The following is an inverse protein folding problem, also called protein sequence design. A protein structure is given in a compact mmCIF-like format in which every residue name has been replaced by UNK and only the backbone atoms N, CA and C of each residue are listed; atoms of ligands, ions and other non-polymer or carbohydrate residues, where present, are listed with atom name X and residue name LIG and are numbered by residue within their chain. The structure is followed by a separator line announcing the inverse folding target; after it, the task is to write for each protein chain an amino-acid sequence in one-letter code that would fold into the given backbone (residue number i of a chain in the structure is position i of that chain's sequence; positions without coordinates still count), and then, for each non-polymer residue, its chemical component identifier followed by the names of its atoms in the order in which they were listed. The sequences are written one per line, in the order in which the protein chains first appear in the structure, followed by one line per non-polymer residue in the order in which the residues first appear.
data_IF_704192609982
#
_entry.id   IF_704192609982
#
_cell.length_a   1.000
_cell.length_b   1.000
_cell.length_c   1.000
_cell.angle_alpha   90.00
_cell.angle_beta   90.00
_cell.angle_gamma   90.00
#
_symmetry.space_group_name_H-M   'P 1'
#
loop_
_entity.id
_entity.type
_entity.pdbx_description
1 polymer ?
#
# COMPACT_ATOMS: atom_id res chain seq x y z
N UNK A 1 15.53 0.93 -18.56
CA UNK A 1 15.04 1.39 -17.23
C UNK A 1 14.66 0.21 -16.35
N UNK A 2 14.87 0.36 -15.04
CA UNK A 2 14.54 -0.69 -14.09
C UNK A 2 13.22 -0.40 -13.39
N UNK A 3 12.58 -1.43 -12.86
CA UNK A 3 11.33 -1.31 -12.18
C UNK A 3 11.53 -1.02 -10.69
N UNK A 4 12.21 0.08 -10.42
CA UNK A 4 12.48 0.48 -9.03
C UNK A 4 11.19 0.68 -8.26
N UNK A 5 11.29 1.25 -7.06
CA UNK A 5 10.12 1.48 -6.22
C UNK A 5 9.15 2.41 -6.89
N UNK A 6 7.87 2.11 -6.72
CA UNK A 6 6.81 2.95 -7.25
C UNK A 6 5.82 3.34 -6.16
N UNK A 7 6.08 2.91 -4.92
CA UNK A 7 5.20 3.25 -3.81
C UNK A 7 5.62 2.59 -2.52
N UNK A 8 6.69 3.10 -1.91
CA UNK A 8 7.17 2.56 -0.65
C UNK A 8 6.53 3.30 0.50
N UNK A 9 6.03 2.55 1.48
CA UNK A 9 5.38 3.17 2.60
C UNK A 9 5.48 2.34 3.86
N UNK A 10 5.00 2.93 4.95
CA UNK A 10 5.02 2.28 6.24
C UNK A 10 3.60 2.09 6.75
N UNK A 11 3.20 0.85 7.05
CA UNK A 11 1.83 0.59 7.53
C UNK A 11 1.46 1.46 8.72
N UNK A 12 0.29 2.04 8.63
CA UNK A 12 -0.23 2.83 9.71
C UNK A 12 -0.99 1.84 10.56
N UNK A 13 -2.01 1.26 9.93
CA UNK A 13 -2.82 0.19 10.50
C UNK A 13 -3.57 -0.53 9.38
N UNK A 14 -4.60 -1.29 9.75
CA UNK A 14 -5.42 -1.99 8.76
C UNK A 14 -6.86 -2.01 9.21
N UNK A 15 -7.76 -2.49 8.35
CA UNK A 15 -9.17 -2.52 8.69
C UNK A 15 -9.79 -3.89 8.56
N UNK A 16 -9.49 -4.78 9.52
CA UNK A 16 -10.07 -6.11 9.51
C UNK A 16 -11.42 -6.04 10.19
N UNK A 17 -12.30 -5.27 9.58
CA UNK A 17 -13.64 -5.02 10.05
C UNK A 17 -14.61 -6.04 9.45
N UNK A 18 -15.72 -6.27 10.13
CA UNK A 18 -16.75 -7.20 9.62
C UNK A 18 -17.76 -6.43 8.78
N UNK A 19 -17.27 -5.42 8.07
CA UNK A 19 -18.10 -4.58 7.21
C UNK A 19 -17.30 -4.02 6.04
N UNK A 20 -16.00 -3.77 6.24
CA UNK A 20 -15.17 -3.24 5.19
C UNK A 20 -14.31 -4.36 4.58
N UNK A 21 -13.03 -4.40 4.93
CA UNK A 21 -12.13 -5.43 4.44
C UNK A 21 -10.92 -5.58 5.33
N UNK A 22 -9.83 -4.97 4.88
CA UNK A 22 -8.56 -4.96 5.59
C UNK A 22 -7.78 -3.72 5.17
N UNK A 23 -8.53 -2.63 4.93
CA UNK A 23 -7.95 -1.36 4.51
C UNK A 23 -6.68 -1.02 5.27
N UNK A 24 -5.57 -1.36 4.67
CA UNK A 24 -4.27 -1.12 5.27
C UNK A 24 -3.74 0.27 4.92
N UNK A 25 -3.52 1.07 5.95
CA UNK A 25 -2.99 2.39 5.74
C UNK A 25 -1.48 2.35 5.76
N UNK A 26 -0.86 3.21 4.96
CA UNK A 26 0.59 3.21 4.88
C UNK A 26 1.12 4.64 4.64
N UNK A 27 2.15 5.02 5.36
CA UNK A 27 2.78 6.33 5.19
C UNK A 27 3.81 6.19 4.09
N UNK A 28 3.70 7.00 3.05
CA UNK A 28 4.59 6.88 1.91
C UNK A 28 5.91 7.63 2.08
N UNK A 29 6.96 7.06 1.50
CA UNK A 29 8.30 7.62 1.56
C UNK A 29 9.03 7.49 0.23
N UNK A 30 8.30 7.19 -0.82
CA UNK A 30 8.90 7.02 -2.14
C UNK A 30 7.87 7.39 -3.22
N UNK A 31 7.90 6.70 -4.36
CA UNK A 31 6.97 6.99 -5.47
C UNK A 31 5.53 7.31 -5.03
N UNK A 32 4.61 6.36 -5.23
CA UNK A 32 3.20 6.56 -4.90
C UNK A 32 2.53 5.25 -4.54
N UNK A 33 1.63 5.29 -3.57
CA UNK A 33 0.88 4.11 -3.21
C UNK A 33 -0.45 4.12 -3.97
N UNK A 34 -0.38 3.75 -5.23
CA UNK A 34 -1.56 3.78 -6.09
C UNK A 34 -2.25 2.42 -6.21
N UNK A 35 -3.44 2.46 -6.83
CA UNK A 35 -4.23 1.26 -7.06
C UNK A 35 -3.57 0.37 -8.11
N UNK A 36 -3.02 1.01 -9.14
CA UNK A 36 -2.35 0.29 -10.21
C UNK A 36 -0.88 0.06 -9.89
N UNK A 37 -0.63 -0.56 -8.74
CA UNK A 37 0.73 -0.84 -8.29
C UNK A 37 0.75 -2.10 -7.44
N UNK A 38 1.93 -2.70 -7.32
CA UNK A 38 2.09 -3.89 -6.51
C UNK A 38 2.42 -3.51 -5.08
N UNK A 39 2.64 -4.49 -4.21
CA UNK A 39 2.97 -4.19 -2.82
C UNK A 39 3.85 -5.26 -2.21
N UNK A 40 4.72 -4.82 -1.33
CA UNK A 40 5.64 -5.72 -0.65
C UNK A 40 6.09 -5.17 0.69
N UNK A 41 5.51 -5.68 1.76
CA UNK A 41 5.90 -5.22 3.08
C UNK A 41 6.91 -6.18 3.70
N UNK A 42 7.49 -5.78 4.82
CA UNK A 42 8.50 -6.58 5.49
C UNK A 42 8.51 -6.31 6.99
N UNK A 43 8.71 -7.36 7.78
CA UNK A 43 8.78 -7.23 9.23
C UNK A 43 10.22 -6.90 9.61
N UNK A 44 10.63 -7.20 10.83
CA UNK A 44 11.99 -6.93 11.25
C UNK A 44 12.88 -8.15 11.04
N UNK A 45 12.51 -9.00 10.08
CA UNK A 45 13.28 -10.18 9.80
C UNK A 45 13.11 -10.67 8.37
N UNK A 46 11.87 -10.67 7.88
CA UNK A 46 11.58 -11.17 6.55
C UNK A 46 10.36 -10.46 5.93
N UNK A 47 9.77 -11.09 4.91
CA UNK A 47 8.60 -10.54 4.25
C UNK A 47 7.34 -10.92 5.00
N UNK A 48 6.50 -9.92 5.19
CA UNK A 48 5.25 -10.10 5.91
C UNK A 48 4.17 -10.53 4.93
N UNK A 49 4.22 -9.94 3.75
CA UNK A 49 3.27 -10.26 2.70
C UNK A 49 3.71 -9.64 1.39
N UNK A 50 3.16 -10.13 0.28
CA UNK A 50 3.51 -9.61 -1.03
C UNK A 50 2.34 -9.73 -2.00
N UNK A 51 2.37 -8.91 -3.03
CA UNK A 51 1.31 -8.94 -4.02
C UNK A 51 1.03 -7.56 -4.60
N UNK A 52 -0.23 -7.16 -4.54
CA UNK A 52 -0.64 -5.87 -5.05
C UNK A 52 -1.65 -5.23 -4.16
N UNK A 53 -2.12 -4.07 -4.58
CA UNK A 53 -3.08 -3.36 -3.80
C UNK A 53 -4.48 -3.85 -4.13
N UNK A 54 -5.34 -3.97 -3.13
CA UNK A 54 -6.69 -4.42 -3.35
C UNK A 54 -7.59 -3.23 -3.66
N UNK A 55 -7.48 -2.18 -2.84
CA UNK A 55 -8.27 -0.97 -3.03
C UNK A 55 -7.53 0.26 -2.50
N UNK A 56 -7.97 1.44 -2.92
CA UNK A 56 -7.36 2.70 -2.50
C UNK A 56 -8.42 3.72 -2.09
N UNK A 57 -8.51 3.98 -0.79
CA UNK A 57 -9.47 4.93 -0.27
C UNK A 57 -8.93 5.59 1.00
N UNK A 58 -8.77 6.90 0.94
CA UNK A 58 -8.27 7.66 2.08
C UNK A 58 -9.44 8.08 2.97
N UNK A 59 -9.22 9.08 3.82
CA UNK A 59 -10.26 9.55 4.71
C UNK A 59 -11.13 10.62 4.03
N UNK A 60 -10.70 11.08 2.85
CA UNK A 60 -11.43 12.08 2.11
C UNK A 60 -12.23 11.44 0.97
N UNK A 61 -11.53 10.74 0.08
CA UNK A 61 -12.18 10.11 -1.06
C UNK A 61 -11.38 8.88 -1.52
N UNK A 62 -11.77 8.32 -2.66
CA UNK A 62 -11.10 7.16 -3.22
C UNK A 62 -9.96 7.60 -4.13
N UNK A 63 -8.88 8.10 -3.52
CA UNK A 63 -7.72 8.56 -4.28
C UNK A 63 -7.06 7.45 -5.03
N UNK A 64 -6.38 7.82 -6.11
CA UNK A 64 -5.72 6.85 -6.93
C UNK A 64 -4.29 6.60 -6.47
N UNK A 65 -3.65 7.60 -5.88
CA UNK A 65 -2.27 7.44 -5.40
C UNK A 65 -2.06 8.20 -4.08
N UNK A 66 -0.85 8.09 -3.54
CA UNK A 66 -0.49 8.77 -2.29
C UNK A 66 1.02 9.06 -2.28
N UNK A 67 1.42 10.07 -3.04
CA UNK A 67 2.83 10.44 -3.14
C UNK A 67 3.18 11.61 -2.22
N UNK A 68 4.49 11.90 -2.15
CA UNK A 68 5.02 12.98 -1.30
C UNK A 68 5.21 12.50 0.12
N UNK A 69 4.11 12.34 0.83
CA UNK A 69 4.17 11.86 2.18
C UNK A 69 2.81 11.79 2.84
N UNK A 70 1.80 11.38 2.06
CA UNK A 70 0.44 11.28 2.56
C UNK A 70 0.07 9.83 2.86
N UNK A 71 -0.70 9.63 3.92
CA UNK A 71 -1.12 8.30 4.31
C UNK A 71 -2.56 8.04 3.85
N UNK A 72 -2.78 6.90 3.22
CA UNK A 72 -4.10 6.53 2.73
C UNK A 72 -4.42 5.09 3.10
N UNK A 73 -5.70 4.80 3.33
CA UNK A 73 -6.10 3.45 3.69
C UNK A 73 -6.40 2.60 2.48
N UNK A 74 -5.55 1.61 2.23
CA UNK A 74 -5.72 0.73 1.09
C UNK A 74 -5.50 -0.72 1.48
N UNK A 75 -6.25 -1.60 0.85
CA UNK A 75 -6.10 -3.03 1.11
C UNK A 75 -4.94 -3.56 0.28
N UNK A 76 -4.25 -4.58 0.78
CA UNK A 76 -3.12 -5.14 0.06
C UNK A 76 -3.42 -6.56 -0.38
N UNK A 77 -4.02 -6.70 -1.56
CA UNK A 77 -4.37 -8.03 -2.09
C UNK A 77 -5.02 -8.90 -1.01
N UNK A 78 -4.74 -10.20 -1.03
CA UNK A 78 -5.31 -11.09 -0.05
C UNK A 78 -4.44 -11.14 1.21
N UNK A 79 -4.29 -9.99 1.87
CA UNK A 79 -3.48 -9.91 3.10
C UNK A 79 -3.93 -10.88 4.19
N UNK A 80 -3.00 -11.78 4.56
CA UNK A 80 -3.22 -12.72 5.63
C UNK A 80 -2.95 -12.01 6.96
N UNK A 81 -1.82 -11.31 7.04
CA UNK A 81 -1.48 -10.55 8.25
C UNK A 81 -2.18 -9.20 8.24
N UNK A 82 -2.68 -8.77 9.39
CA UNK A 82 -3.38 -7.49 9.49
C UNK A 82 -2.90 -6.67 10.67
N UNK A 83 -3.49 -5.48 10.79
CA UNK A 83 -3.16 -4.52 11.85
C UNK A 83 -1.69 -4.17 11.78
N UNK A 84 -1.42 -2.89 11.49
CA UNK A 84 -0.05 -2.32 11.35
C UNK A 84 1.06 -3.34 11.50
N UNK A 85 1.11 -4.24 10.53
CA UNK A 85 2.12 -5.25 10.53
C UNK A 85 3.50 -4.68 10.43
N UNK A 86 3.79 -4.00 9.32
CA UNK A 86 5.13 -3.41 9.14
C UNK A 86 5.22 -2.37 8.01
N UNK A 87 6.39 -2.29 7.37
CA UNK A 87 6.61 -1.34 6.26
C UNK A 87 6.26 -2.00 4.93
N UNK A 88 5.47 -1.30 4.10
CA UNK A 88 5.05 -1.82 2.81
C UNK A 88 5.91 -1.27 1.67
N UNK A 89 5.93 -1.98 0.53
CA UNK A 89 6.73 -1.51 -0.62
C UNK A 89 6.08 -1.83 -1.95
N UNK A 90 5.63 -0.78 -2.62
CA UNK A 90 5.01 -0.93 -3.93
C UNK A 90 6.08 -0.87 -5.00
N UNK A 91 6.11 -1.88 -5.86
CA UNK A 91 7.10 -1.94 -6.93
C UNK A 91 6.46 -2.27 -8.26
N UNK A 92 6.93 -1.61 -9.33
CA UNK A 92 6.39 -1.85 -10.66
C UNK A 92 7.16 -1.03 -11.71
N UNK A 93 6.56 -0.85 -12.89
CA UNK A 93 7.20 -0.09 -13.96
C UNK A 93 6.82 1.38 -13.87
N UNK A 94 7.04 2.13 -14.95
CA UNK A 94 6.73 3.55 -14.99
C UNK A 94 5.36 3.80 -15.61
N UNK A 95 4.42 2.91 -15.34
CA UNK A 95 3.06 3.04 -15.87
C UNK A 95 2.03 2.99 -14.75
N UNK A 96 2.30 3.72 -13.67
CA UNK A 96 1.40 3.75 -12.52
C UNK A 96 0.58 5.04 -12.52
N UNK A 97 -0.55 5.01 -11.81
CA UNK A 97 -1.44 6.17 -11.69
C UNK A 97 -2.17 6.43 -13.01
N UNK A 98 -1.40 6.74 -14.06
CA UNK A 98 -1.96 7.01 -15.37
C UNK A 98 -2.10 5.75 -16.22
N UNK A 99 -1.64 4.65 -15.67
CA UNK A 99 -1.69 3.36 -16.35
C UNK A 99 -1.68 2.20 -15.36
#
# INVERSE_FOLDING_TARGET
YEEKVIGQAEVRQTFKVSKVGTIAGCYVTDGKITRDSKVRLIRQGIVVYEGEIDSLKRYKDDVREVAQGYECGLTIKNFNDIKEGDVIEAYVMQEVARA
#
